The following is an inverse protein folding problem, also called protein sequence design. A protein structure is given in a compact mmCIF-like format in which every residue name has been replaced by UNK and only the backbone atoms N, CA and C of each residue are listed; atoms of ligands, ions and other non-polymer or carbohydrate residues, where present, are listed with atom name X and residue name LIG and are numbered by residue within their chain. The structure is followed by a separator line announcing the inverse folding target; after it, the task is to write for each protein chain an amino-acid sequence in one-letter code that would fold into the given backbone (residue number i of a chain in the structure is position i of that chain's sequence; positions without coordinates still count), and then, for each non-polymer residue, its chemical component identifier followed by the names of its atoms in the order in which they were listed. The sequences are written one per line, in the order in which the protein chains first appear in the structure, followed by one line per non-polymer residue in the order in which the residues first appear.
data_IF_984831120752
#
_entry.id   IF_984831120752
#
_cell.length_a   1.000
_cell.length_b   1.000
_cell.length_c   1.000
_cell.angle_alpha   90.00
_cell.angle_beta   90.00
_cell.angle_gamma   90.00
#
_symmetry.space_group_name_H-M   'P 1'
#
loop_
_entity.id
_entity.type
_entity.pdbx_description
1 polymer ?
#
# COMPACT_ATOMS: atom_id res chain seq x y z
N UNK A 1 -7.75 -23.66 -23.46
CA UNK A 1 -7.25 -23.17 -22.11
C UNK A 1 -7.00 -21.96 -21.17
N UNK A 2 -6.57 -20.59 -22.20
CA UNK A 2 -6.90 -19.56 -20.92
C UNK A 2 -8.12 -18.94 -20.74
N UNK A 3 -9.10 -19.57 -21.46
CA UNK A 3 -10.30 -19.57 -20.89
C UNK A 3 -10.49 -19.61 -19.87
N UNK A 4 -10.22 -21.37 -20.01
CA UNK A 4 -10.63 -22.41 -18.62
C UNK A 4 -10.23 -21.87 -17.33
N UNK A 5 -8.19 -21.03 -17.11
CA UNK A 5 -8.03 -20.51 -16.48
C UNK A 5 -8.16 -19.38 -16.05
N UNK A 6 -8.63 -18.47 -17.07
CA UNK A 6 -9.07 -17.10 -16.28
C UNK A 6 -10.32 -17.67 -15.63
N UNK A 7 -11.26 -18.29 -15.68
CA UNK A 7 -12.48 -18.60 -14.87
C UNK A 7 -12.38 -19.40 -13.40
N UNK A 8 -11.56 -19.90 -13.39
CA UNK A 8 -10.73 -20.63 -12.38
C UNK A 8 -9.98 -19.48 -11.41
N UNK A 9 -9.42 -18.57 -12.01
CA UNK A 9 -8.54 -17.62 -11.24
C UNK A 9 -9.56 -16.61 -11.14
N UNK A 10 -10.60 -16.54 -11.51
CA UNK A 10 -11.96 -15.66 -10.89
C UNK A 10 -12.47 -16.31 -9.74
N UNK A 11 -12.93 -17.16 -9.77
CA UNK A 11 -13.46 -18.17 -8.73
C UNK A 11 -12.04 -18.26 -7.61
N UNK A 12 -11.55 -18.59 -7.74
CA UNK A 12 -10.49 -18.08 -6.68
C UNK A 12 -10.15 -16.87 -5.42
N UNK A 13 -10.23 -15.65 -6.53
CA UNK A 13 -10.54 -14.63 -6.14
C UNK A 13 -11.84 -13.74 -5.12
N UNK A 14 -12.54 -14.78 -5.60
CA UNK A 14 -13.99 -14.64 -5.06
C UNK A 14 -13.92 -15.55 -3.29
N UNK A 15 -13.66 -16.55 -3.29
CA UNK A 15 -13.19 -17.17 -2.05
C UNK A 15 -12.12 -17.01 -1.38
N UNK A 16 -10.96 -15.94 -1.63
CA UNK A 16 -9.93 -15.54 -1.08
C UNK A 16 -10.45 -14.04 -0.37
N UNK A 17 -11.31 -13.80 0.40
CA UNK A 17 -11.56 -12.41 0.26
C UNK A 17 -10.98 -11.68 1.97
N UNK A 18 -10.13 -12.53 2.71
CA UNK A 18 -9.80 -12.02 4.02
C UNK A 18 -8.45 -11.95 3.83
N UNK A 19 -7.89 -11.22 3.00
CA UNK A 19 -6.32 -11.50 2.56
C UNK A 19 -6.07 -9.87 2.71
N UNK A 20 -4.87 -8.99 3.34
CA UNK A 20 -4.31 -7.68 3.63
C UNK A 20 -4.06 -6.99 1.73
N UNK A 21 -3.74 -7.80 1.24
CA UNK A 21 -3.24 -6.97 0.02
C UNK A 21 -3.96 -6.99 -0.79
N UNK A 22 -5.51 -7.34 -0.56
CA UNK A 22 -6.61 -6.94 -1.03
C UNK A 22 -6.99 -5.25 -0.60
N UNK A 23 -6.38 -4.79 0.44
CA UNK A 23 -6.54 -3.35 1.16
C UNK A 23 -5.11 -2.91 0.85
N UNK A 24 -3.77 -3.17 1.22
CA UNK A 24 -3.06 -2.40 1.24
C UNK A 24 -2.29 -2.81 -0.05
N UNK A 25 -1.64 -1.03 -0.70
CA UNK A 25 -0.98 -0.54 -1.75
C UNK A 25 0.45 -0.26 -1.39
N UNK A 26 1.22 -0.90 -2.32
CA UNK A 26 2.76 -0.18 -2.21
C UNK A 26 2.65 1.28 -3.17
N UNK A 27 3.36 1.92 -1.89
CA UNK A 27 3.54 3.41 -2.75
C UNK A 27 5.25 3.43 -2.97
N UNK A 28 5.54 4.00 -4.25
CA UNK A 28 7.24 4.43 -4.53
C UNK A 28 7.45 5.69 -4.91
N UNK A 29 8.34 6.40 -4.73
CA UNK A 29 9.04 7.41 -5.30
C UNK A 29 8.41 9.10 -4.16
N UNK A 30 8.32 8.14 -2.83
CA UNK A 30 7.29 9.28 -1.68
C UNK A 30 8.53 10.63 -1.92
N UNK A 31 8.01 12.06 -2.03
CA UNK A 31 8.61 13.17 -1.30
C UNK A 31 8.91 13.43 -0.13
N UNK A 32 10.41 13.65 0.12
CA UNK A 32 10.63 13.70 1.58
C UNK A 32 9.81 15.27 1.85
N UNK A 33 9.48 15.52 3.31
CA UNK A 33 8.46 16.78 3.87
C UNK A 33 9.91 16.84 4.53
N UNK A 34 9.70 18.56 3.95
CA UNK A 34 10.83 19.26 4.86
C UNK A 34 10.43 20.01 6.19
N UNK A 35 8.83 20.19 6.47
CA UNK A 35 8.86 20.73 7.58
C UNK A 35 8.76 19.27 9.03
N UNK A 36 8.41 18.06 8.30
CA UNK A 36 8.56 17.25 9.96
C UNK A 36 9.71 16.23 9.50
N UNK A 37 10.66 16.48 8.79
CA UNK A 37 11.98 15.89 8.50
C UNK A 37 11.54 14.06 7.95
N UNK A 38 10.31 13.81 7.14
CA UNK A 38 10.00 12.64 7.45
C UNK A 38 9.43 12.21 6.02
N UNK A 39 9.32 10.63 5.32
CA UNK A 39 8.46 10.52 4.16
C UNK A 39 7.01 10.01 4.55
N UNK A 40 7.40 9.75 5.52
CA UNK A 40 5.76 9.17 5.88
C UNK A 40 4.66 10.29 6.22
N UNK A 41 5.09 11.17 6.73
CA UNK A 41 4.21 12.62 6.79
C UNK A 41 4.06 13.22 5.31
N UNK A 42 4.56 12.66 3.87
CA UNK A 42 3.88 13.21 2.95
C UNK A 42 2.88 12.21 2.60
N UNK A 43 3.22 11.08 2.70
CA UNK A 43 2.12 10.07 2.37
C UNK A 43 0.72 10.13 2.86
N UNK A 44 0.85 10.56 4.52
CA UNK A 44 -0.39 10.78 5.18
C UNK A 44 -1.24 11.73 5.11
N UNK A 45 -0.66 13.45 4.87
CA UNK A 45 -1.29 14.50 4.30
C UNK A 45 -1.76 13.99 2.74
N UNK A 46 -1.33 13.82 1.79
CA UNK A 46 -2.58 13.16 0.91
C UNK A 46 -2.91 11.98 0.44
N UNK A 47 -3.04 10.86 1.18
CA UNK A 47 -4.06 9.88 1.35
C UNK A 47 -5.37 10.67 2.27
N UNK A 48 -5.20 11.36 3.24
CA UNK A 48 -5.82 12.05 3.78
C UNK A 48 -6.78 13.07 3.35
N UNK A 49 -6.06 13.66 2.71
CA UNK A 49 -6.89 15.32 1.74
C UNK A 49 -7.17 14.31 0.51
N UNK A 50 -6.68 13.50 -0.24
CA UNK A 50 -7.27 13.05 -1.70
C UNK A 50 -8.28 11.37 -1.48
N UNK A 51 -8.30 11.00 -0.26
CA UNK A 51 -8.80 9.74 0.17
C UNK A 51 -9.41 9.65 1.23
N UNK A 52 -10.21 10.15 1.74
CA UNK A 52 -10.44 10.53 3.19
C UNK A 52 -11.18 9.68 4.42
N UNK A 53 -12.08 9.05 2.96
CA UNK A 53 -12.81 7.75 3.36
C UNK A 53 -12.73 6.10 3.43
N UNK A 54 -11.40 6.34 2.88
CA UNK A 54 -10.79 4.81 2.18
C UNK A 54 -9.70 4.66 2.98
N UNK A 55 -8.95 5.69 3.36
CA UNK A 55 -7.40 5.50 3.55
C UNK A 55 -7.73 5.27 4.92
N UNK A 56 -6.95 4.11 5.30
CA UNK A 56 -6.54 3.75 6.77
C UNK A 56 -5.61 4.41 7.49
N UNK A 57 -4.10 3.78 6.99
CA UNK A 57 -2.91 3.77 7.72
C UNK A 57 -1.69 3.48 6.38
N UNK A 58 -0.33 4.21 6.95
CA UNK A 58 0.66 3.86 6.34
C UNK A 58 1.73 3.18 7.07
N UNK A 59 2.60 2.58 6.42
CA UNK A 59 3.88 2.31 6.62
C UNK A 59 5.34 2.57 6.03
N UNK A 60 5.98 3.00 6.65
CA UNK A 60 6.93 3.14 5.30
C UNK A 60 8.53 1.93 5.83
N UNK A 61 8.66 1.42 4.65
CA UNK A 61 9.70 0.66 4.40
C UNK A 61 10.78 1.21 4.39
N UNK A 62 11.30 1.12 5.09
CA UNK A 62 13.30 1.07 5.66
C UNK A 62 14.38 0.25 5.13
N UNK A 63 15.35 0.60 4.42
CA UNK A 63 16.31 -0.10 4.04
C UNK A 63 16.93 -0.87 5.42
N UNK A 64 17.29 -2.28 5.96
CA UNK A 64 17.36 -2.65 7.09
C UNK A 64 19.34 -2.19 7.17
N UNK A 65 19.80 -1.91 6.20
CA UNK A 65 21.30 -1.50 6.23
C UNK A 65 21.41 0.24 6.75
N UNK A 66 20.39 1.04 6.94
CA UNK A 66 20.42 2.34 7.65
C UNK A 66 19.95 2.52 9.24
N UNK A 67 19.87 0.59 9.98
CA UNK A 67 19.84 1.16 11.18
C UNK A 67 21.19 1.21 11.82
N UNK A 68 21.65 2.42 12.46
CA UNK A 68 22.82 2.52 12.97
C UNK A 68 22.29 2.96 14.01
N UNK A 69 22.71 2.23 15.92
CA UNK A 69 21.61 2.43 16.76
C UNK A 69 22.24 4.02 17.36
#
# INVERSE_FOLDING_TARGET
EYRSLLKRRIQQLYIIKHRPDLFTILVRGVPFCSEHNDHGCSVDHFFSKHYPHAYNSYQVVYDEQNFEE
#
